data_IF_083452194304
#
_entry.id   IF_083452194304
#
_cell.length_a   1.000
_cell.length_b   1.000
_cell.length_c   1.000
_cell.angle_alpha   90.00
_cell.angle_beta   90.00
_cell.angle_gamma   90.00
#
_symmetry.space_group_name_H-M   'P 1'
#
loop_
_entity.id
_entity.type
_entity.pdbx_description
1 polymer ?
#
# COMPACT_ATOMS: atom_id res chain seq x y z
N UNK A 1 15.26 -0.09 12.05
CA UNK A 1 14.06 -1.01 11.59
C UNK A 1 13.54 -1.76 12.76
N UNK A 2 11.79 -1.02 12.98
CA UNK A 2 11.17 -1.63 14.08
C UNK A 2 10.32 -2.55 13.16
N UNK A 3 9.73 -3.68 14.24
CA UNK A 3 9.06 -4.70 13.98
C UNK A 3 7.83 -4.83 14.79
N UNK A 4 6.67 -4.62 13.61
CA UNK A 4 5.09 -4.37 13.84
C UNK A 4 4.70 -5.75 14.81
N UNK A 5 5.07 -6.83 13.72
CA UNK A 5 3.69 -8.19 13.95
C UNK A 5 4.84 -9.00 13.81
N UNK A 6 4.76 -10.10 14.43
CA UNK A 6 5.71 -11.84 13.93
C UNK A 6 4.84 -12.79 14.33
N UNK A 7 4.83 -13.97 13.80
CA UNK A 7 4.55 -15.17 13.78
C UNK A 7 4.38 -16.15 12.89
N UNK A 8 3.71 -17.13 13.40
CA UNK A 8 3.12 -18.43 12.45
C UNK A 8 2.14 -18.30 11.61
N UNK A 9 2.31 -18.43 10.19
CA UNK A 9 1.31 -18.10 9.50
C UNK A 9 1.10 -19.26 8.57
N UNK A 10 0.44 -19.88 8.23
CA UNK A 10 0.55 -21.23 7.15
C UNK A 10 0.13 -20.67 5.38
N UNK A 11 0.67 -20.81 4.70
CA UNK A 11 0.54 -19.71 3.16
C UNK A 11 0.45 -21.03 2.35
N UNK A 12 -0.79 -20.94 1.38
CA UNK A 12 -1.00 -21.88 0.25
C UNK A 12 0.23 -21.50 -0.88
N UNK A 13 0.92 -22.99 -1.51
CA UNK A 13 1.78 -22.65 -2.76
C UNK A 13 0.50 -22.44 -4.06
N UNK A 14 1.17 -21.73 -4.93
CA UNK A 14 -0.03 -21.34 -5.74
C UNK A 14 0.09 -22.80 -6.70
N UNK A 15 1.18 -23.36 -6.81
CA UNK A 15 1.37 -24.54 -7.77
C UNK A 15 0.92 -25.53 -7.02
N UNK A 16 1.19 -26.22 -5.91
CA UNK A 16 0.28 -27.46 -5.32
C UNK A 16 -0.77 -27.25 -4.64
N UNK A 17 -0.97 -25.96 -4.51
CA UNK A 17 -2.14 -25.58 -3.21
C UNK A 17 -1.93 -25.88 -2.02
N UNK A 18 -1.19 -26.84 -1.54
CA UNK A 18 -0.90 -27.23 -0.51
C UNK A 18 -0.43 -26.05 0.45
N UNK A 19 -0.81 -26.01 2.11
CA UNK A 19 -0.48 -25.32 3.15
C UNK A 19 0.75 -25.64 3.84
N UNK A 20 1.44 -24.57 3.74
CA UNK A 20 2.89 -24.82 4.80
C UNK A 20 2.67 -23.47 5.58
N UNK A 21 3.38 -23.71 7.00
CA UNK A 21 3.71 -23.09 8.06
C UNK A 21 5.23 -22.21 7.66
N UNK A 22 5.06 -21.03 7.97
CA UNK A 22 6.13 -20.23 7.85
C UNK A 22 6.22 -19.25 8.74
N UNK A 23 7.23 -18.66 9.37
CA UNK A 23 7.61 -17.19 10.14
C UNK A 23 7.16 -15.95 9.12
N UNK A 24 6.16 -15.85 9.66
CA UNK A 24 6.14 -14.07 9.21
C UNK A 24 7.05 -13.15 10.23
N UNK A 25 7.54 -11.90 9.42
CA UNK A 25 7.82 -10.69 9.79
C UNK A 25 7.28 -9.56 8.96
N UNK A 26 6.44 -9.00 9.99
CA UNK A 26 5.81 -7.34 9.14
C UNK A 26 6.74 -6.12 9.75
N UNK A 27 7.78 -5.48 8.69
CA UNK A 27 8.50 -4.35 9.64
C UNK A 27 7.60 -3.02 9.50
N UNK A 28 7.90 -1.81 10.05
CA UNK A 28 7.31 -0.61 9.53
C UNK A 28 7.50 -0.04 8.70
N UNK A 29 8.53 -0.24 7.67
CA UNK A 29 8.88 0.19 6.95
C UNK A 29 8.14 -0.46 5.47
N UNK A 30 7.08 -1.76 5.77
CA UNK A 30 5.88 -1.67 4.93
C UNK A 30 6.64 -2.71 4.22
N UNK A 31 7.54 -3.84 4.68
CA UNK A 31 7.86 -5.01 4.34
C UNK A 31 7.57 -5.57 5.09
N UNK A 32 6.54 -6.74 4.17
CA UNK A 32 6.41 -8.55 4.87
C UNK A 32 7.45 -9.75 4.51
N UNK A 33 8.01 -10.20 5.24
CA UNK A 33 9.26 -10.99 4.89
C UNK A 33 8.22 -12.00 5.59
N UNK A 34 8.79 -13.30 4.78
CA UNK A 34 8.78 -14.83 5.21
C UNK A 34 9.49 -15.93 4.97
N UNK A 35 9.84 -16.78 6.40
CA UNK A 35 10.93 -17.64 6.48
C UNK A 35 10.47 -19.24 6.54
N UNK A 36 11.21 -19.95 6.08
CA UNK A 36 10.59 -21.29 6.27
C UNK A 36 10.41 -21.67 7.76
N UNK A 37 11.15 -21.20 8.64
CA UNK A 37 11.51 -21.47 10.27
C UNK A 37 12.12 -20.12 10.70
N UNK A 38 11.38 -19.94 12.06
CA UNK A 38 11.58 -18.82 12.82
C UNK A 38 13.23 -18.61 12.82
N UNK A 39 13.73 -19.07 12.94
CA UNK A 39 15.47 -19.27 12.85
C UNK A 39 15.59 -17.79 11.66
N UNK A 40 14.76 -17.32 10.90
CA UNK A 40 15.29 -15.89 10.42
C UNK A 40 16.95 -16.40 9.71
N UNK A 41 17.27 -17.49 9.32
CA UNK A 41 18.32 -17.71 8.65
C UNK A 41 18.17 -17.12 7.20
N UNK A 42 17.21 -17.83 6.86
CA UNK A 42 16.95 -17.43 5.02
C UNK A 42 15.48 -17.30 4.70
N UNK A 43 15.51 -15.80 4.38
CA UNK A 43 14.41 -15.39 3.80
C UNK A 43 13.81 -16.05 2.36
N UNK A 44 12.65 -16.48 2.59
CA UNK A 44 12.20 -17.36 1.03
C UNK A 44 11.75 -15.85 0.40
N UNK A 45 10.96 -14.81 1.00
CA UNK A 45 10.68 -14.04 -0.14
C UNK A 45 10.27 -11.93 0.72
N UNK A 46 10.41 -11.07 0.43
CA UNK A 46 10.33 -10.00 0.70
C UNK A 46 9.28 -9.15 -0.25
N UNK A 47 8.03 -9.10 0.45
CA UNK A 47 6.69 -8.40 -0.20
C UNK A 47 7.01 -7.21 0.15
N UNK A 48 7.21 -5.54 -0.70
CA UNK A 48 6.83 -4.19 -0.32
C UNK A 48 5.55 -4.24 -0.31
N UNK A 49 4.55 -4.30 0.89
CA UNK A 49 3.33 -4.20 0.84
C UNK A 49 2.80 -2.91 1.19
N UNK A 50 3.63 -1.91 1.33
CA UNK A 50 3.32 -0.14 0.91
C UNK A 50 2.84 0.12 -0.59
N UNK A 51 3.41 -0.42 -1.36
CA UNK A 51 3.72 -0.77 -2.57
C UNK A 51 2.90 -1.90 -3.89
N UNK A 52 3.03 -2.68 -3.33
CA UNK A 52 2.28 -3.88 -3.82
C UNK A 52 1.07 -4.26 -3.31
N UNK A 53 0.70 -3.92 -2.34
CA UNK A 53 -0.61 -4.47 -1.61
C UNK A 53 -1.87 -3.27 -1.91
N UNK A 54 -2.75 -4.52 -2.87
CA UNK A 54 -3.69 -3.53 -3.55
C UNK A 54 -4.99 -3.73 -1.78
N UNK A 55 -5.21 -4.70 -1.51
CA UNK A 55 -6.42 -5.00 -0.49
C UNK A 55 -5.82 -6.05 0.44
N UNK A 56 -6.53 -6.11 1.52
CA UNK A 56 -6.50 -7.55 2.78
C UNK A 56 -7.79 -7.90 3.01
N UNK A 57 -8.30 -9.20 2.78
CA UNK A 57 -9.35 -9.43 3.00
C UNK A 57 -9.23 -10.63 4.49
N UNK A 58 -10.42 -10.44 5.14
CA UNK A 58 -10.45 -11.92 6.50
C UNK A 58 -11.18 -12.52 6.41
N UNK A 59 -10.90 -13.69 7.11
CA UNK A 59 -12.61 -14.82 7.10
C UNK A 59 -13.51 -14.82 6.61
N UNK A 60 -14.49 -14.86 5.82
CA UNK A 60 -15.61 -14.72 5.38
C UNK A 60 -15.46 -13.81 3.64
N UNK A 61 -14.63 -12.37 4.32
CA UNK A 61 -14.52 -11.89 2.65
C UNK A 61 -13.50 -12.33 1.84
N UNK A 62 -12.86 -13.48 2.11
CA UNK A 62 -11.89 -14.60 1.42
C UNK A 62 -12.40 -15.66 0.01
N UNK A 63 -13.92 -15.22 0.42
CA UNK A 63 -14.50 -16.27 -0.73
C UNK A 63 -14.37 -17.73 -0.26
N UNK A 64 -14.87 -18.35 -1.51
CA UNK A 64 -14.51 -20.30 -1.26
C UNK A 64 -13.11 -20.59 -1.18
N UNK A 65 -12.14 -20.13 -0.81
CA UNK A 65 -10.85 -20.97 -0.12
C UNK A 65 -11.22 -22.04 0.51
N UNK A 66 -10.27 -22.91 0.50
CA UNK A 66 -10.51 -23.82 1.10
C UNK A 66 -9.85 -23.52 2.25
N UNK A 67 -9.28 -23.74 3.86
CA UNK A 67 -8.81 -23.53 4.50
C UNK A 67 -7.97 -24.76 4.43
N UNK A 68 -6.89 -24.77 5.54
CA UNK A 68 -5.93 -25.91 6.09
C UNK A 68 -7.16 -26.79 7.34
N UNK A 69 -6.54 -28.23 6.97
CA UNK A 69 -7.83 -29.32 7.49
C UNK A 69 -7.18 -28.83 9.31
N UNK A 70 -8.75 -28.92 9.50
CA UNK A 70 -8.39 -28.11 11.31
C UNK A 70 -9.22 -26.92 11.42
N UNK A 71 -8.65 -26.00 10.27
CA UNK A 71 -8.83 -24.44 10.72
C UNK A 71 -10.71 -24.04 9.75
N UNK A 72 -11.27 -23.16 10.31
CA UNK A 72 -12.33 -22.20 9.55
C UNK A 72 -11.77 -21.22 8.50
N UNK A 73 -12.62 -21.23 7.79
CA UNK A 73 -12.74 -19.92 7.18
C UNK A 73 -12.46 -18.75 7.45
N UNK A 74 -12.96 -17.56 8.92
CA UNK A 74 -12.62 -17.02 9.56
C UNK A 74 -10.93 -17.26 9.75
N UNK A 75 -10.32 -17.65 9.77
CA UNK A 75 -8.81 -18.06 10.02
C UNK A 75 -8.20 -17.90 8.81
N UNK A 76 -8.95 -16.90 8.16
CA UNK A 76 -7.94 -16.99 6.13
C UNK A 76 -8.03 -15.45 6.41
N UNK A 77 -6.49 -15.30 5.49
CA UNK A 77 -6.32 -13.94 5.52
C UNK A 77 -6.04 -14.27 4.11
N UNK A 78 -6.57 -13.13 3.26
CA UNK A 78 -5.96 -12.86 1.89
C UNK A 78 -5.28 -11.69 1.40
N UNK A 79 -4.05 -11.60 0.74
CA UNK A 79 -3.51 -10.48 0.41
C UNK A 79 -3.31 -10.55 -1.14
N UNK A 80 -4.11 -9.18 -1.96
CA UNK A 80 -4.00 -8.87 -2.71
C UNK A 80 -3.24 -7.88 -3.46
N UNK A 81 -2.43 -8.51 -4.62
CA UNK A 81 -1.22 -7.57 -4.65
C UNK A 81 -1.34 -7.04 -5.91
N UNK A 82 -0.58 -6.14 -6.36
CA UNK A 82 -0.74 -5.10 -7.51
C UNK A 82 -0.72 -5.90 -9.09
N UNK A 83 0.63 -6.71 -8.62
CA UNK A 83 0.58 -7.81 -9.84
C UNK A 83 -0.79 -8.47 -10.04
N UNK A 84 -2.12 -8.46 -9.76
CA UNK A 84 -3.20 -9.49 -9.16
C UNK A 84 -2.94 -10.82 -8.75
N UNK A 85 -1.90 -10.85 -8.34
CA UNK A 85 -1.23 -11.95 -7.50
C UNK A 85 -2.18 -11.78 -5.95
N UNK A 86 -2.83 -13.24 -5.60
CA UNK A 86 -3.10 -13.04 -4.07
C UNK A 86 -2.12 -14.24 -3.22
N UNK A 87 -1.70 -13.56 -2.18
CA UNK A 87 -0.94 -14.28 -1.24
C UNK A 87 -2.28 -15.05 -0.32
N UNK A 88 -2.24 -16.13 -0.21
CA UNK A 88 -3.62 -16.86 0.37
C UNK A 88 -2.81 -17.25 2.04
N UNK A 89 -2.82 -16.96 3.07
CA UNK A 89 -2.52 -17.22 4.61
C UNK A 89 -3.54 -17.92 5.04
N UNK A 90 -3.35 -18.37 6.01
CA UNK A 90 -4.61 -18.77 7.38
C UNK A 90 -3.54 -18.70 8.46
N UNK A 91 -3.74 -17.59 9.20
CA UNK A 91 -3.76 -17.71 10.91
C UNK A 91 -3.94 -18.98 11.85
N UNK A 92 -3.63 -19.41 13.03
CA UNK A 92 -4.31 -20.14 13.93
C UNK A 92 -5.40 -19.92 14.63
N UNK A 93 -5.92 -18.58 14.51
CA UNK A 93 -7.06 -17.85 14.95
C UNK A 93 -7.79 -17.06 13.76
N UNK A 94 -8.89 -16.58 13.84
CA UNK A 94 -10.10 -15.58 13.35
C UNK A 94 -9.61 -14.21 14.29
N UNK A 95 -8.82 -14.13 15.66
CA UNK A 95 -8.71 -12.75 16.04
C UNK A 95 -7.36 -12.76 15.55
N UNK A 96 -6.28 -13.53 15.35
CA UNK A 96 -5.30 -13.73 15.04
C UNK A 96 -5.17 -12.94 13.42
N UNK A 97 -6.12 -13.75 12.46
CA UNK A 97 -6.93 -13.34 11.06
C UNK A 97 -7.03 -11.96 10.92
N UNK A 98 -7.81 -11.42 12.05
CA UNK A 98 -8.11 -9.79 12.31
C UNK A 98 -6.68 -9.16 12.27
N UNK A 99 -6.22 -9.47 13.30
CA UNK A 99 -4.64 -9.00 14.22
C UNK A 99 -4.04 -8.62 12.86
N UNK A 100 -3.64 -9.75 12.19
CA UNK A 100 -3.10 -9.75 10.63
C UNK A 100 -3.62 -8.70 9.95
N UNK A 101 -4.42 -8.71 9.53
CA UNK A 101 -5.12 -7.93 8.09
C UNK A 101 -5.32 -6.13 8.84
N UNK A 102 -5.23 -5.71 10.09
CA UNK A 102 -5.19 -4.40 10.52
C UNK A 102 -3.85 -4.57 10.61
N UNK A 103 -2.66 -4.90 11.04
CA UNK A 103 -1.15 -5.00 10.85
C UNK A 103 -0.91 -4.42 9.09
N UNK A 104 -1.47 -5.50 8.30
CA UNK A 104 -1.06 -5.44 6.90
C UNK A 104 -1.27 -4.03 6.27
N UNK A 105 -3.07 -3.76 6.82
CA UNK A 105 -3.33 -2.67 6.02
C UNK A 105 -3.03 -1.29 6.74
N UNK A 106 -2.49 -1.02 8.28
CA UNK A 106 -1.86 -0.05 9.12
C UNK A 106 -0.49 0.05 8.06
N UNK A 107 0.21 -0.84 8.16
CA UNK A 107 1.96 -0.47 7.39
C UNK A 107 1.31 0.04 6.13
N UNK A 108 0.56 -0.15 5.68
CA UNK A 108 0.54 0.79 3.91
C UNK A 108 0.31 2.25 4.30
N UNK A 109 -0.22 2.35 5.31
CA UNK A 109 -0.75 3.93 5.53
C UNK A 109 0.26 4.81 6.00
N UNK A 110 1.24 4.28 6.83
CA UNK A 110 2.19 4.62 7.95
C UNK A 110 2.92 5.92 7.11
N UNK A 111 2.70 7.21 7.28
CA UNK A 111 3.09 8.44 6.98
C UNK A 111 4.66 8.66 8.07
N UNK A 112 5.78 8.63 7.13
CA UNK A 112 6.43 9.22 8.18
C UNK A 112 6.71 10.41 8.24
N UNK A 113 5.90 11.20 9.75
CA UNK A 113 5.88 12.21 10.22
C UNK A 113 7.43 13.02 10.21
N UNK A 114 7.55 14.03 8.96
CA UNK A 114 9.02 14.49 9.40
C UNK A 114 8.38 15.99 9.82
N UNK A 115 9.19 16.72 11.31
CA UNK A 115 9.45 17.40 11.83
C UNK A 115 9.40 18.81 10.28
N UNK A 116 8.81 19.96 10.52
CA UNK A 116 9.25 21.00 9.82
C UNK A 116 9.70 22.05 11.18
N UNK A 117 10.66 22.39 10.87
CA UNK A 117 11.35 23.57 11.88
C UNK A 117 10.96 25.06 11.36
N UNK A 118 9.60 25.27 10.77
CA UNK A 118 9.05 26.51 10.37
C UNK A 118 7.92 26.40 10.43
N UNK A 119 7.36 24.79 10.90
CA UNK A 119 5.44 24.92 10.84
C UNK A 119 5.28 24.30 12.54
N UNK A 120 6.40 24.43 13.50
CA UNK A 120 5.96 23.71 14.03
C UNK A 120 5.14 22.16 14.25
N UNK A 121 4.98 21.76 13.40
CA UNK A 121 4.10 20.81 13.02
C UNK A 121 4.40 19.41 12.42
N UNK A 122 4.06 18.15 12.94
CA UNK A 122 4.58 16.97 11.71
C UNK A 122 3.69 16.84 10.66
N UNK A 123 4.54 16.82 9.39
CA UNK A 123 3.85 16.78 8.45
C UNK A 123 4.23 14.89 7.79
N UNK A 124 2.96 14.49 7.56
CA UNK A 124 2.64 12.92 7.08
C UNK A 124 3.47 12.94 5.84
N UNK A 125 4.86 13.15 5.50
CA UNK A 125 5.26 12.45 4.14
C UNK A 125 4.83 11.02 3.72
N UNK A 126 4.39 11.12 3.04
CA UNK A 126 4.19 9.28 2.25
C UNK A 126 5.29 8.50 1.64
N UNK A 127 6.36 8.03 2.08
CA UNK A 127 7.08 7.12 1.37
C UNK A 127 6.82 7.26 0.10
N UNK A 128 7.67 7.47 -1.24
CA UNK A 128 7.69 7.10 -2.34
C UNK A 128 8.68 6.10 -2.71
N UNK A 129 8.20 5.28 -3.89
CA UNK A 129 8.84 3.92 -4.39
C UNK A 129 10.28 4.33 -4.41
N UNK A 130 10.50 5.17 -4.46
CA UNK A 130 12.37 5.39 -4.60
C UNK A 130 12.89 6.15 -3.18
N UNK A 131 11.87 5.52 -1.91
CA UNK A 131 13.15 5.66 -1.02
C UNK A 131 13.57 6.99 -0.38
N UNK A 132 12.83 8.10 -1.37
CA UNK A 132 12.97 9.83 -1.34
C UNK A 132 12.47 10.55 -0.82
N UNK A 133 12.34 11.32 -0.42
CA UNK A 133 11.71 11.98 0.22
C UNK A 133 12.20 13.24 0.11
N UNK A 134 10.92 14.22 -1.05
CA UNK A 134 11.30 15.45 -1.59
C UNK A 134 10.80 16.69 -0.51
N UNK A 135 11.75 16.80 0.41
CA UNK A 135 11.04 18.40 1.05
C UNK A 135 11.34 19.43 0.02
N UNK A 136 10.26 19.48 -0.75
CA UNK A 136 9.95 20.35 -1.53
C UNK A 136 10.18 22.11 -0.59
N UNK A 137 11.56 22.76 -1.04
CA UNK A 137 11.84 24.10 -0.40
C UNK A 137 10.87 24.89 -1.31
N UNK A 138 10.15 24.46 -1.48
CA UNK A 138 9.44 26.01 -1.87
C UNK A 138 9.10 26.81 -1.40
N UNK A 139 9.56 27.99 -1.44
CA UNK A 139 8.65 29.45 -0.73
C UNK A 139 9.36 30.38 0.06
N UNK A 140 11.02 30.69 -0.71
CA UNK A 140 11.29 31.70 -0.42
C UNK A 140 10.25 32.65 -0.65
N UNK A 141 9.57 33.47 0.40
CA UNK A 141 9.19 34.95 0.22
C UNK A 141 7.74 35.28 0.77
N UNK A 142 7.21 35.81 2.19
CA UNK A 142 6.61 36.76 2.12
C UNK A 142 4.94 36.58 1.84
N UNK A 143 4.16 36.90 2.98
CA UNK A 143 2.96 37.24 3.74
C UNK A 143 1.78 37.12 3.74
N UNK A 144 2.01 36.82 5.07
CA UNK A 144 0.77 37.47 5.93
C UNK A 144 -0.66 36.59 5.20
N UNK A 145 -1.24 35.63 5.96
CA UNK A 145 -3.07 35.82 6.38
C UNK A 145 -3.21 34.15 5.97
N UNK A 146 -3.57 33.20 6.89
CA UNK A 146 -4.41 32.30 7.01
C UNK A 146 -6.01 32.73 6.71
N UNK A 147 -7.05 31.70 5.82
CA UNK A 147 -8.32 31.42 6.00
C UNK A 147 -8.72 31.68 4.41
N UNK A 148 -9.34 30.69 3.44
CA UNK A 148 -10.23 29.35 4.09
C UNK A 148 -10.02 28.31 2.68
N UNK A 149 -10.12 27.48 3.02
CA UNK A 149 -10.60 26.30 1.82
C UNK A 149 -11.06 24.84 2.62
N UNK A 150 -12.77 25.58 2.61
CA UNK A 150 -13.94 25.14 2.79
C UNK A 150 -13.96 23.93 1.45
N UNK A 151 -13.94 22.35 2.21
CA UNK A 151 -14.60 21.48 1.29
C UNK A 151 -15.91 21.69 0.44
N UNK A 152 -15.97 21.55 -0.67
CA UNK A 152 -16.61 21.41 -1.33
C UNK A 152 -16.63 20.01 -2.50
N UNK A 153 -17.72 18.85 -2.37
CA UNK A 153 -17.47 18.23 -3.41
C UNK A 153 -18.76 18.38 -4.45
N UNK A 154 -18.76 18.69 -5.53
CA UNK A 154 -18.77 18.10 -7.27
C UNK A 154 -17.93 18.02 -8.15
N UNK A 155 -18.33 16.90 -8.72
CA UNK A 155 -17.94 16.68 -10.07
C UNK A 155 -16.88 16.94 -11.26
N UNK A 156 -16.61 15.98 -11.87
CA UNK A 156 -15.38 15.97 -12.96
C UNK A 156 -15.91 16.51 -14.13
N UNK A 157 -14.70 17.25 -14.67
CA UNK A 157 -15.07 17.92 -15.93
C UNK A 157 -13.77 17.63 -16.86
N UNK A 158 -13.51 16.16 -17.48
CA UNK A 158 -13.34 16.26 -19.31
C UNK A 158 -12.01 17.17 -19.41
N UNK A 159 -10.80 16.85 -19.57
CA UNK A 159 -9.84 16.88 -20.05
C UNK A 159 -9.95 17.30 -21.38
N UNK A 160 -8.94 18.62 -21.75
CA UNK A 160 -8.86 18.59 -23.94
C UNK A 160 -7.46 18.02 -23.69
N UNK A 161 -6.45 17.27 -24.04
CA UNK A 161 -5.38 17.09 -24.91
C UNK A 161 -4.45 18.13 -25.83
N UNK A 162 -3.39 18.06 -25.46
CA UNK A 162 -2.91 19.55 -26.56
C UNK A 162 -2.46 18.70 -28.22
N UNK A 163 -3.08 19.45 -29.21
CA UNK A 163 -2.48 19.41 -30.51
C UNK A 163 -1.98 20.66 -30.87
N UNK A 164 -0.56 19.97 -32.05
CA UNK A 164 0.34 20.81 -32.41
C UNK A 164 0.37 20.75 -34.30
N UNK A 165 0.40 22.48 -34.40
CA UNK A 165 0.76 22.47 -35.67
C UNK A 165 -0.48 23.08 -36.74
N UNK A 166 0.25 23.61 -37.57
CA UNK A 166 -0.23 24.06 -38.90
C UNK A 166 -0.81 25.77 -39.55
N UNK A 167 -0.49 26.80 -39.51
CA UNK A 167 -0.43 27.88 -40.58
C UNK A 167 -0.48 27.02 -42.27
N UNK A 168 -0.96 27.37 -42.97
CA UNK A 168 -0.90 28.58 -43.47
C UNK A 168 -2.34 28.73 -45.00
N UNK A 169 -1.69 29.89 -44.95
CA UNK A 169 -2.67 30.69 -46.59
C UNK A 169 -3.27 32.16 -46.81
N UNK A 170 -2.24 32.80 -47.68
CA UNK A 170 -2.47 33.40 -48.83
C UNK A 170 -4.10 34.77 -48.60
N UNK A 171 -4.23 36.28 -48.65
CA UNK A 171 -5.41 36.38 -49.05
C UNK A 171 -5.34 37.48 -50.20
N UNK A 172 -5.91 37.84 -50.63
CA UNK A 172 -6.05 38.26 -52.20
C UNK A 172 -6.75 37.82 -53.63
N UNK A 173 -7.61 38.46 -53.76
CA UNK A 173 -8.17 40.08 -53.83
C UNK A 173 -9.83 40.18 -55.29
N UNK A 174 -10.44 41.12 -54.60
CA UNK A 174 -11.55 41.62 -55.64
C UNK A 174 -12.90 41.20 -55.23
N UNK A 175 -13.70 42.21 -55.03
CA UNK A 175 -14.05 43.52 -55.84
C UNK A 175 -14.63 44.70 -54.89
#
# INVERSE_FOLDING_TARGET
MALVKSGWLWRQSCVLRRWKKHWFDLWLDGNLLYYPDENRRTVENRIPMKFNCVNVRAGQECGDILPPDGNTQESLVTVELRDRSKLLLCAESEDDAVAWKMALMDTQFYPVNVYDPYDDHYQAIPFNGHHAAYINQGYCGHGYAITDCSWDHRRPIISPQPTTGQQPGCWGPLY
#
